data_IF_804491300308
#
_entry.id   IF_804491300308
#
_cell.length_a   1.000
_cell.length_b   1.000
_cell.length_c   1.000
_cell.angle_alpha   90.00
_cell.angle_beta   90.00
_cell.angle_gamma   90.00
#
_symmetry.space_group_name_H-M   'P 1'
#
loop_
_entity.id
_entity.type
_entity.pdbx_description
1 polymer ?
#
# COMPACT_ATOMS: atom_id res chain seq x y z
N UNK A 1 4.23 28.72 18.83
CA UNK A 1 5.05 28.42 17.49
C UNK A 1 4.01 27.54 16.15
N UNK A 2 4.04 27.94 14.98
CA UNK A 2 3.08 27.29 14.00
C UNK A 2 4.35 25.92 13.86
N UNK A 3 3.71 24.79 14.15
CA UNK A 3 4.38 23.64 13.95
C UNK A 3 3.70 22.80 12.35
N UNK A 4 4.42 22.32 11.14
CA UNK A 4 3.86 21.96 10.22
C UNK A 4 4.44 19.85 10.14
N UNK A 5 3.33 19.53 9.89
CA UNK A 5 3.31 17.27 10.05
C UNK A 5 4.15 17.41 8.46
N UNK A 6 5.61 16.94 8.19
CA UNK A 6 5.62 17.42 6.71
C UNK A 6 5.96 15.23 6.81
N UNK A 7 4.90 14.75 5.34
CA UNK A 7 5.32 13.21 5.18
C UNK A 7 6.66 13.41 4.63
N UNK A 8 7.66 12.63 5.10
CA UNK A 8 8.80 12.24 4.52
C UNK A 8 9.10 10.91 4.02
N UNK A 9 9.41 10.51 2.96
CA UNK A 9 9.78 9.75 2.26
C UNK A 9 11.11 9.48 1.78
N UNK A 10 12.01 10.63 1.77
CA UNK A 10 13.51 10.69 1.55
C UNK A 10 13.63 9.97 -0.14
N UNK A 11 12.56 10.66 -0.97
CA UNK A 11 12.95 11.23 -2.29
C UNK A 11 13.16 12.25 -2.90
N UNK A 12 13.64 12.28 -4.09
CA UNK A 12 14.16 13.57 -4.27
C UNK A 12 12.73 14.53 -4.23
N UNK A 13 11.64 14.51 -4.20
CA UNK A 13 10.35 15.51 -3.90
C UNK A 13 10.63 15.78 -2.78
N UNK A 14 10.67 14.83 -1.52
CA UNK A 14 10.30 15.14 -0.27
C UNK A 14 11.91 15.75 0.06
N UNK A 15 13.11 15.77 0.03
CA UNK A 15 13.78 16.34 0.16
C UNK A 15 14.14 17.38 -0.18
N UNK A 16 13.81 18.13 -1.70
CA UNK A 16 13.76 19.34 -2.35
C UNK A 16 12.10 20.01 -1.39
N UNK A 17 11.34 19.39 -0.78
CA UNK A 17 10.00 19.92 -0.30
C UNK A 17 10.60 20.34 0.85
N UNK A 18 11.33 19.44 1.78
CA UNK A 18 11.61 20.00 3.61
C UNK A 18 12.97 21.17 3.51
N UNK A 19 13.68 20.75 2.59
CA UNK A 19 14.47 22.33 2.50
C UNK A 19 13.61 23.62 2.37
N UNK A 20 12.76 23.29 1.04
CA UNK A 20 11.94 24.91 0.90
C UNK A 20 11.37 25.19 2.41
N UNK A 21 10.54 24.05 2.74
CA UNK A 21 9.24 24.32 3.92
C UNK A 21 10.38 25.04 5.08
N UNK A 22 11.41 24.47 5.35
CA UNK A 22 12.20 25.05 6.28
C UNK A 22 13.02 26.26 5.96
N UNK A 23 13.14 26.93 4.67
CA UNK A 23 13.88 27.69 4.38
C UNK A 23 12.48 29.03 4.30
N UNK A 24 11.35 28.77 3.80
CA UNK A 24 10.14 29.67 3.47
C UNK A 24 9.21 29.77 4.58
N UNK A 25 9.42 29.05 5.70
CA UNK A 25 7.95 29.28 6.85
C UNK A 25 9.20 29.32 7.89
N UNK A 26 8.45 30.55 8.54
CA UNK A 26 8.90 30.75 10.06
C UNK A 26 8.51 29.51 11.16
N UNK A 27 7.75 28.32 10.76
CA UNK A 27 7.29 27.35 11.71
C UNK A 27 8.18 25.89 11.82
N UNK A 28 7.84 25.33 12.67
CA UNK A 28 8.99 24.05 12.99
C UNK A 28 8.49 22.74 12.48
N UNK A 29 8.99 22.15 11.48
CA UNK A 29 8.63 21.08 10.68
C UNK A 29 8.98 19.76 11.81
N UNK A 30 7.97 18.98 11.65
CA UNK A 30 8.00 17.52 11.90
C UNK A 30 7.96 16.43 10.90
N UNK A 31 8.99 15.89 10.52
CA UNK A 31 9.16 14.80 9.63
C UNK A 31 8.67 13.80 9.91
N UNK A 32 7.80 13.38 9.47
CA UNK A 32 7.48 11.70 9.60
C UNK A 32 7.56 10.78 8.66
N UNK A 33 7.96 9.60 8.99
CA UNK A 33 8.26 8.49 7.97
C UNK A 33 7.29 7.16 8.59
N UNK A 34 6.87 7.11 7.53
CA UNK A 34 6.05 5.47 7.88
C UNK A 34 6.22 4.39 7.48
N UNK A 35 6.91 3.21 8.23
CA UNK A 35 7.23 2.47 7.92
C UNK A 35 5.92 1.07 7.37
N UNK A 36 5.39 0.94 6.24
CA UNK A 36 4.67 0.46 5.65
C UNK A 36 5.32 -1.35 5.39
N UNK A 37 6.57 -1.69 5.68
CA UNK A 37 6.93 -2.59 5.21
C UNK A 37 7.85 -2.58 3.47
N UNK A 38 7.73 -1.33 3.41
CA UNK A 38 9.14 -0.98 1.73
C UNK A 38 10.62 -1.43 2.37
N UNK A 39 10.94 -1.42 1.52
CA UNK A 39 12.64 -2.20 1.58
C UNK A 39 13.33 -0.54 1.74
N UNK A 40 14.38 -0.83 2.68
CA UNK A 40 15.39 -0.28 2.99
C UNK A 40 15.67 0.41 4.49
N UNK A 41 16.18 1.06 4.52
CA UNK A 41 17.02 1.73 6.22
C UNK A 41 16.28 2.84 6.39
N UNK A 42 14.87 2.61 7.49
CA UNK A 42 14.00 4.01 7.61
C UNK A 42 14.43 4.95 8.36
N UNK A 43 15.67 4.35 9.69
CA UNK A 43 16.26 5.30 10.42
C UNK A 43 17.29 6.48 9.81
N UNK A 44 18.17 6.06 8.90
CA UNK A 44 18.49 7.02 7.94
C UNK A 44 17.53 8.17 7.20
N UNK A 45 16.76 8.10 6.88
CA UNK A 45 15.90 9.18 6.30
C UNK A 45 15.11 9.73 7.89
N UNK A 46 15.46 9.60 9.41
CA UNK A 46 15.66 10.74 9.92
C UNK A 46 16.79 11.49 10.19
N UNK A 47 17.69 10.86 10.08
CA UNK A 47 19.13 11.90 10.31
C UNK A 47 19.64 13.04 8.85
N UNK A 48 18.67 11.86 7.79
CA UNK A 48 18.40 12.93 6.30
C UNK A 48 17.66 14.01 6.31
N UNK A 49 16.52 14.01 7.25
CA UNK A 49 15.47 15.14 7.76
C UNK A 49 16.10 15.91 8.54
N UNK A 50 16.76 15.48 9.66
CA UNK A 50 17.54 16.48 10.71
C UNK A 50 18.18 17.17 9.98
N UNK A 51 19.37 16.76 9.34
CA UNK A 51 20.27 17.61 8.46
C UNK A 51 19.52 18.73 7.07
N UNK A 52 18.51 18.51 7.25
CA UNK A 52 18.05 19.52 6.13
C UNK A 52 16.94 20.77 6.69
N UNK A 53 17.52 20.12 8.30
CA UNK A 53 16.67 21.16 9.17
C UNK A 53 15.12 20.98 9.42
N UNK A 54 15.03 19.73 9.39
CA UNK A 54 13.58 19.11 10.57
C UNK A 54 13.76 19.54 12.20
N UNK A 55 13.06 20.03 12.69
CA UNK A 55 12.91 20.26 14.10
C UNK A 55 13.09 19.04 14.92
N UNK A 56 12.29 17.58 14.27
CA UNK A 56 11.94 16.82 15.05
C UNK A 56 11.72 15.59 13.83
N UNK A 57 11.83 14.53 14.10
CA UNK A 57 11.69 12.86 13.16
C UNK A 57 10.61 11.97 13.78
N UNK A 58 9.45 11.33 13.11
CA UNK A 58 8.69 10.68 13.78
C UNK A 58 9.21 9.44 12.45
N UNK A 59 9.52 8.35 12.81
CA UNK A 59 9.43 6.76 12.20
C UNK A 59 8.46 6.05 12.84
N UNK A 60 6.98 5.91 12.12
CA UNK A 60 6.34 5.13 12.98
C UNK A 60 5.83 3.61 12.45
N UNK A 61 5.68 2.90 13.01
CA UNK A 61 5.48 1.64 12.32
C UNK A 61 4.34 1.12 12.14
N UNK A 62 3.71 1.45 10.65
CA UNK A 62 2.42 0.69 10.35
C UNK A 62 1.70 -0.18 9.72
N UNK A 63 2.89 -1.25 10.05
CA UNK A 63 2.85 -2.34 9.18
C UNK A 63 1.59 -3.29 9.69
N UNK A 64 1.42 -2.85 11.31
CA UNK A 64 0.77 -3.62 11.85
C UNK A 64 -0.95 -3.25 11.30
N UNK A 65 -0.88 -2.04 11.35
CA UNK A 65 -2.53 -1.28 11.02
C UNK A 65 -2.56 -1.20 9.43
N UNK A 66 -1.67 -1.29 8.60
CA UNK A 66 -1.62 -1.46 6.74
C UNK A 66 -2.77 -3.08 6.78
N UNK A 67 -1.87 -4.05 7.48
CA UNK A 67 -2.64 -5.21 7.36
C UNK A 67 -3.76 -5.56 8.07
N UNK A 68 -4.08 -5.16 9.69
CA UNK A 68 -5.01 -5.67 10.50
C UNK A 68 -6.58 -4.42 10.22
N UNK A 69 -6.07 -3.08 9.85
CA UNK A 69 -7.05 -2.41 9.10
C UNK A 69 -7.54 -2.00 7.87
N UNK A 70 -6.64 -2.16 7.64
CA UNK A 70 -7.50 -1.95 5.59
C UNK A 70 -7.26 -2.89 4.59
N UNK A 71 -5.30 -3.92 4.78
CA UNK A 71 -5.70 -5.14 3.85
C UNK A 71 -6.48 -6.26 4.68
N UNK A 72 -6.65 -6.86 5.40
CA UNK A 72 -7.79 -7.66 5.68
C UNK A 72 -8.91 -7.36 5.63
N UNK A 73 -9.41 -5.88 5.43
CA UNK A 73 -10.48 -5.99 5.10
C UNK A 73 -11.13 -6.35 3.64
N UNK A 74 -10.05 -5.72 2.86
CA UNK A 74 -10.52 -6.30 1.61
C UNK A 74 -10.43 -7.60 1.78
N UNK A 75 -9.60 -8.16 1.98
CA UNK A 75 -9.64 -10.01 2.03
C UNK A 75 -10.97 -9.99 2.32
N UNK A 76 -11.37 -9.86 3.35
CA UNK A 76 -12.69 -10.11 3.48
C UNK A 76 -13.63 -9.95 3.08
N UNK A 77 -13.67 -8.55 2.39
CA UNK A 77 -14.57 -8.16 1.13
C UNK A 77 -13.86 -8.76 -0.21
N UNK A 78 -13.34 -9.49 0.08
CA UNK A 78 -12.60 -10.08 -1.56
C UNK A 78 -12.41 -9.06 -2.65
N UNK A 79 -12.25 -8.08 -2.22
CA UNK A 79 -12.33 -6.26 -2.98
C UNK A 79 -11.13 -6.63 -3.77
N UNK A 80 -11.09 -6.51 -5.30
CA UNK A 80 -9.54 -6.38 -6.19
C UNK A 80 -10.77 -5.82 -7.66
N UNK A 81 -9.94 -4.35 -7.76
CA UNK A 81 -10.59 -3.50 -8.59
C UNK A 81 -10.78 -3.87 -10.19
N UNK A 82 -9.08 -4.98 -9.66
CA UNK A 82 -8.90 -5.25 -11.47
C UNK A 82 -8.48 -6.80 -11.13
N UNK A 83 -8.35 -7.37 -11.91
CA UNK A 83 -7.98 -9.00 -11.50
C UNK A 83 -6.47 -8.85 -11.26
N UNK A 84 -5.82 -9.41 -9.79
CA UNK A 84 -4.79 -9.29 -9.66
C UNK A 84 -4.36 -8.37 -8.78
N UNK A 85 -5.39 -6.89 -8.50
CA UNK A 85 -4.96 -5.50 -8.49
C UNK A 85 -5.73 -5.53 -6.80
N UNK A 86 -4.91 -5.52 -5.82
CA UNK A 86 -5.14 -5.71 -4.42
C UNK A 86 -5.11 -4.23 -3.65
N UNK A 87 -4.96 -3.12 -4.66
CA UNK A 87 -5.12 -1.94 -4.13
C UNK A 87 -4.16 -1.06 -2.94
N UNK A 88 -2.76 -1.95 -3.16
CA UNK A 88 -2.13 -1.77 -1.87
C UNK A 88 -1.43 -0.24 -1.78
N UNK A 89 -1.20 -0.01 -3.02
CA UNK A 89 -0.65 1.65 -3.15
C UNK A 89 -1.86 2.30 -2.70
N UNK A 90 -3.56 2.30 -2.64
CA UNK A 90 -4.67 3.00 -2.79
C UNK A 90 -4.46 3.03 -0.89
N UNK A 91 -4.53 1.74 -0.67
CA UNK A 91 -5.06 1.84 1.19
C UNK A 91 -3.40 2.58 1.85
N UNK A 92 -2.54 2.30 1.51
CA UNK A 92 -1.34 2.79 1.81
C UNK A 92 -1.27 4.23 2.19
N UNK A 93 -2.30 4.92 1.14
CA UNK A 93 -2.33 6.53 1.66
C UNK A 93 -3.64 6.95 2.45
N UNK A 94 -4.57 6.17 2.15
CA UNK A 94 -5.70 6.64 3.34
C UNK A 94 -5.15 6.15 4.80
N UNK A 95 -4.47 4.90 5.02
CA UNK A 95 -3.40 5.24 6.21
C UNK A 95 -2.58 6.02 6.71
N UNK A 96 -1.62 6.68 5.63
CA UNK A 96 -0.68 8.04 5.40
C UNK A 96 -1.32 8.85 6.36
N UNK A 97 -2.38 9.23 5.57
CA UNK A 97 -3.20 10.25 5.48
C UNK A 97 -3.93 10.56 7.07
N UNK A 98 -4.35 9.52 7.76
CA UNK A 98 -4.69 9.32 9.26
C UNK A 98 -3.67 9.21 9.55
N UNK A 99 -2.43 8.64 9.44
CA UNK A 99 -1.41 8.76 10.81
C UNK A 99 -1.03 10.28 11.11
N UNK A 100 -1.18 11.33 9.21
CA UNK A 100 -0.39 12.17 9.41
C UNK A 100 -1.60 13.55 10.32
N UNK A 101 -2.58 13.18 10.22
CA UNK A 101 -3.43 13.72 11.21
C UNK A 101 -3.32 13.16 12.65
N UNK A 102 -3.16 12.42 12.88
CA UNK A 102 -3.08 11.88 14.37
C UNK A 102 -1.67 12.62 14.48
N UNK A 103 -0.28 12.82 14.28
CA UNK A 103 0.85 13.43 14.68
C UNK A 103 0.55 14.64 14.59
N UNK A 104 -0.60 15.33 13.47
CA UNK A 104 -0.39 16.62 13.76
C UNK A 104 -1.43 17.23 15.10
N UNK A 105 -2.48 15.92 15.54
CA UNK A 105 -3.25 16.40 16.65
C UNK A 105 -2.60 15.86 17.59
N UNK A 106 -1.63 15.25 18.12
CA UNK A 106 -0.76 15.06 19.39
C UNK A 106 0.09 16.29 18.95
N UNK A 107 0.75 16.72 17.94
CA UNK A 107 2.01 17.73 17.79
C UNK A 107 1.09 19.05 18.03
N UNK A 108 0.45 19.29 18.60
CA UNK A 108 -0.86 20.70 17.82
C UNK A 108 -0.59 21.58 16.93
N UNK A 109 -0.15 20.68 15.64
CA UNK A 109 -0.17 21.18 14.65
C UNK A 109 -1.27 21.38 13.59
N UNK A 110 -1.19 22.34 13.57
CA UNK A 110 -2.65 22.93 12.24
C UNK A 110 -2.59 22.44 10.93
N UNK A 111 -1.12 22.70 10.66
CA UNK A 111 -0.48 22.33 9.02
C UNK A 111 0.43 21.10 8.56
N UNK A 112 -0.33 20.19 7.88
CA UNK A 112 0.33 19.22 7.11
C UNK A 112 0.94 19.35 5.49
N UNK A 113 1.96 19.70 5.33
CA UNK A 113 2.79 19.45 4.37
C UNK A 113 2.97 18.03 2.99
N UNK A 114 2.41 17.85 2.37
CA UNK A 114 2.94 16.69 0.86
C UNK A 114 3.70 17.17 0.01
N UNK A 115 4.97 16.21 -0.23
CA UNK A 115 5.42 16.64 -1.28
C UNK A 115 5.24 15.59 -2.47
N UNK A 116 4.08 15.92 -3.24
CA UNK A 116 3.51 15.56 -4.25
C UNK A 116 3.05 16.11 -5.11
N UNK A 117 2.80 16.43 -6.83
CA UNK A 117 2.43 17.32 -7.86
C UNK A 117 1.09 17.25 -7.47
N UNK A 118 0.29 17.85 -7.44
CA UNK A 118 -1.08 18.28 -7.44
C UNK A 118 -1.80 17.51 -7.76
N UNK A 119 -1.63 17.13 -9.72
CA UNK A 119 -2.31 16.49 -10.07
C UNK A 119 -1.79 14.70 -9.95
N UNK A 120 -0.95 14.41 -9.33
CA UNK A 120 -1.05 12.94 -9.15
C UNK A 120 -2.17 12.46 -7.88
N UNK A 121 -2.43 11.15 -8.54
CA UNK A 121 -3.77 10.70 -7.87
C UNK A 121 -3.00 10.46 -6.30
N UNK A 122 -1.86 10.13 -6.00
CA UNK A 122 -1.95 10.05 -4.53
C UNK A 122 -1.79 11.54 -3.94
N UNK A 123 -1.46 12.71 -4.32
CA UNK A 123 -1.74 14.04 -3.68
C UNK A 123 -3.45 13.96 -3.41
N UNK A 124 -4.21 13.86 -4.80
CA UNK A 124 -5.66 13.72 -4.88
C UNK A 124 -6.15 12.95 -3.62
N UNK A 125 -5.95 11.52 -2.92
CA UNK A 125 -6.36 11.52 -2.67
C UNK A 125 -5.97 10.84 -1.09
N UNK A 126 -4.38 11.51 -0.90
CA UNK A 126 -4.44 12.40 0.75
C UNK A 126 -4.92 13.25 0.90
N UNK A 127 -4.91 14.52 0.10
CA UNK A 127 -5.56 15.78 0.34
C UNK A 127 -7.15 15.93 0.80
N UNK A 128 -7.79 14.58 0.05
CA UNK A 128 -9.34 14.45 0.46
C UNK A 128 -9.39 13.81 1.17
N UNK A 129 -8.65 12.45 2.04
CA UNK A 129 -8.87 11.77 2.92
C UNK A 129 -8.43 12.81 3.92
N UNK A 130 -7.38 13.63 4.23
CA UNK A 130 -7.49 14.62 4.92
C UNK A 130 -8.70 15.40 5.33
N UNK A 131 -9.04 16.02 4.29
CA UNK A 131 -9.89 17.11 4.50
C UNK A 131 -11.71 16.80 4.85
N UNK A 132 -11.48 14.64 4.56
CA UNK A 132 -12.64 14.20 4.92
C UNK A 132 -12.74 13.92 6.56
N UNK A 133 -11.56 13.70 7.50
CA UNK A 133 -11.13 13.20 8.53
C UNK A 133 -11.53 14.89 9.39
N UNK A 134 -10.14 15.47 8.91
CA UNK A 134 -9.90 16.92 9.57
C UNK A 134 -9.90 17.53 8.84
N UNK A 135 -11.46 18.56 8.60
CA UNK A 135 -11.24 19.50 7.75
C UNK A 135 -10.75 20.83 8.12
N UNK A 136 -10.37 20.81 9.06
CA UNK A 136 -9.65 21.98 10.30
C UNK A 136 -8.31 21.91 9.73
N UNK A 137 -7.59 20.75 8.99
CA UNK A 137 -5.76 21.05 8.98
C UNK A 137 -6.11 21.84 7.41
N UNK A 138 -4.72 22.67 7.65
CA UNK A 138 -4.58 23.30 6.73
C UNK A 138 -3.46 22.18 5.75
N UNK A 139 -3.26 22.35 4.52
CA UNK A 139 -2.79 21.28 3.82
C UNK A 139 -1.32 22.60 2.85
N UNK A 140 -0.06 22.05 2.61
CA UNK A 140 0.72 22.61 1.79
C UNK A 140 1.41 21.68 1.19
N UNK A 141 1.32 22.41 -0.19
CA UNK A 141 1.64 21.34 -1.48
C UNK A 141 3.28 22.35 -1.82
N UNK A 142 4.14 21.89 -1.13
CA UNK A 142 5.01 22.71 -1.64
C UNK A 142 6.12 22.55 -3.39
N UNK A 143 5.96 21.38 -3.66
CA UNK A 143 6.39 21.40 -5.05
C UNK A 143 5.18 22.41 -6.29
N UNK A 144 4.44 22.39 -5.97
CA UNK A 144 3.67 23.29 -6.07
C UNK A 144 3.55 25.24 -6.34
N UNK A 145 4.28 25.35 -5.18
CA UNK A 145 4.30 26.65 -4.20
C UNK A 145 5.45 26.93 -5.08
N UNK A 146 5.93 26.06 -5.26
CA UNK A 146 7.88 26.34 -5.64
C UNK A 146 7.79 26.07 -7.41
N UNK A 147 6.52 25.95 -7.79
CA UNK A 147 6.04 25.35 -9.21
C UNK A 147 7.50 24.57 -10.05
N UNK A 148 7.96 23.35 -9.35
CA UNK A 148 8.61 22.46 -9.31
C UNK A 148 7.68 21.13 -10.14
N UNK A 149 7.56 20.71 -11.17
CA UNK A 149 6.93 19.58 -11.88
C UNK A 149 7.27 18.53 -12.18
N UNK A 150 9.19 18.79 -12.81
CA UNK A 150 10.21 17.29 -13.40
C UNK A 150 11.04 17.51 -12.51
N UNK A 151 11.59 16.16 -12.76
CA UNK A 151 12.62 15.69 -11.96
C UNK A 151 13.52 16.05 -12.10
N UNK A 152 13.75 16.81 -13.36
CA UNK A 152 14.82 17.79 -13.63
C UNK A 152 15.39 19.16 -12.95
N UNK A 153 13.75 19.75 -12.92
CA UNK A 153 13.62 20.76 -12.37
C UNK A 153 14.05 20.75 -10.69
N UNK A 154 13.74 19.64 -10.01
CA UNK A 154 13.89 19.19 -8.62
C UNK A 154 15.67 19.18 -8.42
N UNK A 155 16.06 18.14 -9.65
CA UNK A 155 17.93 18.11 -9.37
C UNK A 155 18.58 19.20 -9.37
N UNK A 156 17.90 20.30 -10.26
CA UNK A 156 18.70 21.64 -11.16
C UNK A 156 18.25 22.34 -9.34
N UNK A 157 17.10 22.53 -8.54
CA UNK A 157 16.95 23.12 -7.58
C UNK A 157 18.18 22.02 -6.34
N UNK A 158 18.32 21.35 -6.55
CA UNK A 158 18.97 20.34 -5.05
C UNK A 158 20.47 20.62 -5.86
N UNK A 159 21.06 21.11 -6.90
CA UNK A 159 22.14 21.67 -7.21
C UNK A 159 22.25 22.80 -7.18
N UNK A 160 21.65 23.89 -6.91
CA UNK A 160 21.36 25.27 -6.37
C UNK A 160 21.43 25.51 -5.07
N UNK A 161 21.14 24.45 -4.76
CA UNK A 161 21.21 24.38 -3.19
C UNK A 161 22.32 23.69 -2.41
N UNK A 162 22.95 23.28 -3.12
CA UNK A 162 23.80 22.11 -2.20
C UNK A 162 23.13 21.20 -1.45
N UNK A 163 21.96 20.93 -1.66
CA UNK A 163 21.73 19.89 -1.12
C UNK A 163 22.38 18.12 -1.51
N UNK A 164 22.62 18.19 -0.54
CA UNK A 164 23.35 16.61 -0.79
C UNK A 164 22.43 14.96 -1.01
N UNK A 165 22.45 15.59 -2.46
CA UNK A 165 21.52 14.04 -2.87
C UNK A 165 22.74 12.95 -2.55
N UNK A 166 22.92 12.61 -1.75
CA UNK A 166 23.16 10.76 -1.06
C UNK A 166 22.90 10.05 -1.90
N UNK A 167 23.33 9.59 -2.70
CA UNK A 167 22.98 8.23 -3.77
C UNK A 167 21.40 8.18 -3.32
N UNK A 168 20.04 9.07 -3.50
CA UNK A 168 19.03 8.84 -2.83
C UNK A 168 18.34 7.44 -3.11
N UNK A 169 18.48 6.79 -2.19
CA UNK A 169 18.06 5.30 -2.39
C UNK A 169 17.86 4.65 -3.26
N UNK A 170 18.33 3.74 -4.17
CA UNK A 170 17.61 3.55 -5.49
C UNK A 170 16.05 3.23 -5.74
N UNK A 171 15.43 3.64 -5.10
CA UNK A 171 13.93 3.57 -5.12
C UNK A 171 13.45 4.02 -6.91
N UNK A 172 13.04 3.31 -7.57
CA UNK A 172 12.37 3.31 -8.75
C UNK A 172 11.56 4.57 -8.40
N UNK A 173 11.88 5.54 -9.07
CA UNK A 173 10.84 7.19 -8.47
C UNK A 173 9.29 6.57 -9.34
N UNK A 174 9.04 5.62 -9.60
CA UNK A 174 7.91 5.21 -10.68
C UNK A 174 7.48 3.72 -9.49
N UNK A 175 7.48 3.85 -8.30
CA UNK A 175 7.28 2.59 -7.59
C UNK A 175 6.75 2.67 -6.47
N UNK A 176 5.29 2.18 -5.60
CA UNK A 176 5.13 1.89 -4.29
C UNK A 176 5.34 0.75 -4.42
N UNK A 177 6.01 0.29 -2.70
CA UNK A 177 6.27 -0.86 -2.18
C UNK A 177 5.45 -0.87 -0.81
N UNK A 178 4.80 -1.73 -0.61
CA UNK A 178 4.75 -2.02 0.71
C UNK A 178 4.47 -3.60 1.29
N UNK A 179 3.97 -3.54 2.55
CA UNK A 179 3.75 -5.21 3.23
C UNK A 179 2.97 -5.45 2.30
N UNK A 180 2.19 -5.11 1.78
CA UNK A 180 0.64 -5.21 0.70
C UNK A 180 0.68 -6.10 -0.60
N UNK A 181 1.71 -5.21 -1.32
CA UNK A 181 2.11 -5.17 -2.54
C UNK A 181 2.72 -4.38 -3.09
N UNK A 182 3.12 -4.21 -4.40
CA UNK A 182 3.83 -3.07 -5.26
C UNK A 182 3.36 -2.86 -6.43
N UNK A 183 3.52 -1.56 -6.84
CA UNK A 183 2.88 -1.15 -7.91
C UNK A 183 4.34 0.04 -9.01
N UNK A 184 4.65 -0.71 -9.96
CA UNK A 184 5.49 0.02 -10.52
C UNK A 184 4.70 0.37 -12.07
N UNK A 185 4.70 1.61 -11.97
CA UNK A 185 4.92 2.98 -13.55
C UNK A 185 5.73 2.16 -14.40
N UNK A 186 5.62 1.23 -16.06
CA UNK A 186 6.31 0.84 -16.31
C UNK A 186 5.82 1.45 -17.70
N UNK A 187 6.96 1.21 -19.24
CA UNK A 187 6.68 2.05 -20.39
C UNK A 187 4.99 1.68 -20.67
N UNK A 188 4.16 2.78 -21.38
CA UNK A 188 3.09 2.52 -21.59
C UNK A 188 2.75 1.97 -23.00
N UNK A 189 3.24 1.79 -23.29
CA UNK A 189 3.15 0.35 -24.92
C UNK A 189 2.67 -1.03 -24.76
N UNK A 190 1.34 -1.12 -25.28
CA UNK A 190 1.29 -2.52 -24.47
C UNK A 190 1.47 -3.80 -25.29
N UNK A 191 2.62 -3.04 -26.21
CA UNK A 191 2.95 -4.44 -26.80
C UNK A 191 4.52 -4.65 -26.83
N UNK A 192 5.17 -3.37 -25.70
CA UNK A 192 6.44 -3.98 -24.96
C UNK A 192 6.29 -5.20 -23.77
N UNK A 193 7.02 -6.03 -23.85
CA UNK A 193 7.22 -6.84 -22.32
C UNK A 193 7.24 -6.44 -21.68
N UNK A 194 7.32 -6.41 -20.41
CA UNK A 194 8.40 -5.80 -18.77
C UNK A 194 9.06 -6.62 -18.60
N UNK A 195 10.15 -5.80 -18.77
CA UNK A 195 11.66 -6.27 -18.25
C UNK A 195 11.31 -6.95 -16.84
N UNK A 196 12.32 -8.19 -17.14
CA UNK A 196 12.24 -9.02 -15.65
C UNK A 196 13.33 -7.77 -14.72
N UNK A 197 13.83 -6.59 -14.63
CA UNK A 197 14.07 -5.68 -14.06
C UNK A 197 13.11 -5.28 -13.07
N UNK A 198 12.08 -4.96 -14.14
CA UNK A 198 10.64 -4.23 -13.25
C UNK A 198 9.94 -4.45 -12.03
N UNK A 199 10.14 -6.32 -11.84
CA UNK A 199 9.95 -6.66 -10.54
C UNK A 199 10.43 -6.72 -9.35
N UNK A 200 9.94 -6.04 -8.27
CA UNK A 200 10.37 -6.31 -6.70
C UNK A 200 10.00 -7.15 -5.96
N UNK A 201 9.11 -7.84 -5.98
CA UNK A 201 8.80 -8.82 -4.71
C UNK A 201 8.93 -10.49 -5.67
N UNK A 202 8.85 -10.56 -6.97
CA UNK A 202 8.68 -11.49 -7.46
C UNK A 202 10.08 -12.20 -7.97
N UNK A 203 10.16 -13.48 -8.09
CA UNK A 203 11.60 -13.84 -8.72
C UNK A 203 11.38 -14.09 -10.04
N UNK A 204 12.01 -13.70 -10.97
CA UNK A 204 12.19 -14.01 -12.47
C UNK A 204 11.94 -15.55 -12.72
N UNK A 205 11.64 -16.11 -13.73
CA UNK A 205 11.18 -17.91 -14.00
C UNK A 205 12.22 -18.87 -13.83
N UNK A 206 13.18 -18.05 -14.51
CA UNK A 206 14.35 -18.67 -14.31
C UNK A 206 15.13 -19.25 -12.99
N UNK A 207 14.36 -18.45 -11.87
CA UNK A 207 15.03 -18.96 -9.88
C UNK A 207 13.88 -19.26 -9.55
N UNK A 208 12.62 -19.83 -10.39
CA UNK A 208 11.74 -20.63 -9.21
C UNK A 208 12.21 -22.07 -8.76
N UNK A 209 12.12 -22.08 -8.17
CA UNK A 209 12.25 -23.09 -7.43
C UNK A 209 11.72 -24.57 -8.02
N UNK A 210 12.37 -25.72 -8.45
CA UNK A 210 12.02 -26.72 -8.99
C UNK A 210 11.17 -27.78 -8.12
N UNK A 211 11.31 -27.54 -6.78
CA UNK A 211 10.56 -28.36 -5.74
C UNK A 211 9.07 -27.89 -5.31
N UNK A 212 8.48 -28.20 -5.18
CA UNK A 212 6.99 -27.38 -4.87
C UNK A 212 6.99 -27.57 -3.25
N UNK A 213 6.33 -26.64 -2.87
CA UNK A 213 6.06 -26.21 -1.53
C UNK A 213 4.72 -26.43 -1.35
N UNK A 214 4.49 -26.98 -0.22
CA UNK A 214 3.11 -26.69 0.55
C UNK A 214 2.95 -26.14 1.83
N UNK A 215 2.03 -25.53 1.87
CA UNK A 215 1.12 -24.69 3.65
C UNK A 215 0.02 -25.49 4.17
N UNK A 216 -0.02 -24.78 4.51
CA UNK A 216 -1.34 -24.45 5.42
C UNK A 216 -2.04 -23.51 5.71
N UNK A 217 -3.06 -22.87 5.71
CA UNK A 217 -3.51 -21.69 6.40
C UNK A 217 -4.75 -22.18 6.58
N UNK A 218 -4.95 -21.28 8.24
CA UNK A 218 -5.80 -21.51 8.82
C UNK A 218 -6.38 -19.96 9.25
N UNK A 219 -7.77 -19.59 8.90
CA UNK A 219 -8.65 -18.86 8.88
C UNK A 219 -9.57 -18.70 10.76
N UNK A 220 -9.83 -17.64 10.84
CA UNK A 220 -10.89 -17.51 11.76
C UNK A 220 -11.89 -16.26 11.50
N UNK A 221 -13.29 -16.35 11.14
CA UNK A 221 -14.00 -15.52 10.86
C UNK A 221 -13.79 -14.65 9.82
N UNK A 222 -13.19 -15.74 8.44
CA UNK A 222 -12.59 -14.53 7.08
C UNK A 222 -11.11 -14.11 7.56
N UNK A 223 -10.36 -14.09 8.68
CA UNK A 223 -9.46 -13.84 8.92
C UNK A 223 -8.14 -14.26 9.03
N UNK A 224 -6.69 -14.70 8.46
CA UNK A 224 -5.62 -15.74 8.23
C UNK A 224 -5.03 -15.69 9.71
N UNK A 225 -4.88 -16.10 10.56
CA UNK A 225 -4.82 -15.93 11.92
C UNK A 225 -3.21 -17.48 12.51
N UNK A 226 -2.93 -17.99 11.07
CA UNK A 226 -2.03 -19.55 11.14
C UNK A 226 -1.50 -19.31 9.99
N UNK A 227 0.24 -19.34 9.62
CA UNK A 227 0.21 -20.05 9.02
C UNK A 227 1.61 -21.35 9.26
N UNK A 228 1.36 -22.66 8.63
CA UNK A 228 1.54 -23.61 9.20
C UNK A 228 1.45 -23.84 10.63
N UNK A 229 2.64 -24.51 11.99
CA UNK A 229 2.60 -24.61 12.74
C UNK A 229 3.02 -23.42 13.80
N UNK A 230 3.49 -22.51 13.18
CA UNK A 230 4.50 -21.68 14.53
C UNK A 230 3.66 -20.03 13.79
N UNK A 231 3.70 -19.58 12.27
CA UNK A 231 3.40 -18.38 12.57
C UNK A 231 1.91 -17.80 12.71
N UNK A 232 2.16 -17.19 13.60
CA UNK A 232 0.92 -16.59 14.13
C UNK A 232 -0.01 -15.29 13.86
N UNK A 233 1.38 -14.05 14.09
CA UNK A 233 1.17 -12.49 13.98
C UNK A 233 0.92 -12.25 12.44
N UNK A 234 0.24 -11.41 12.17
CA UNK A 234 -0.45 -11.38 10.46
C UNK A 234 0.70 -10.75 9.96
N UNK A 235 1.57 -10.02 10.82
CA UNK A 235 2.63 -9.12 9.56
C UNK A 235 3.29 -10.55 9.07
N UNK A 236 4.03 -11.13 10.19
CA UNK A 236 4.67 -12.66 9.72
C UNK A 236 3.83 -13.24 9.18
N UNK A 237 2.56 -13.64 8.81
CA UNK A 237 1.82 -14.16 8.05
C UNK A 237 2.36 -13.67 6.38
N UNK A 238 2.12 -12.26 6.34
CA UNK A 238 1.87 -11.75 5.32
C UNK A 238 3.35 -11.31 4.67
N UNK A 239 4.35 -11.29 5.40
CA UNK A 239 5.74 -11.13 5.14
C UNK A 239 6.24 -12.71 4.61
N UNK A 240 5.45 -13.66 5.20
CA UNK A 240 6.55 -15.20 5.25
C UNK A 240 5.90 -15.40 3.57
N UNK A 241 4.04 -15.23 3.20
CA UNK A 241 4.10 -15.96 2.27
C UNK A 241 4.20 -14.78 0.80
N UNK A 242 4.87 -13.52 1.42
CA UNK A 242 5.12 -12.41 0.16
C UNK A 242 6.65 -13.50 0.00
N UNK A 243 7.64 -14.06 0.61
CA UNK A 243 8.75 -14.64 0.48
C UNK A 243 8.54 -15.80 -0.10
N UNK A 244 7.54 -16.35 0.50
CA UNK A 244 7.03 -18.05 -0.47
C UNK A 244 6.57 -17.58 -1.67
N UNK A 245 5.64 -16.97 -1.98
CA UNK A 245 4.59 -17.09 -3.17
C UNK A 245 5.80 -16.12 -4.10
N UNK A 246 6.25 -15.41 -3.69
CA UNK A 246 7.71 -14.20 -4.60
C UNK A 246 8.24 -15.53 -5.29
N UNK A 247 9.36 -16.54 -4.34
CA UNK A 247 9.96 -17.37 -4.85
C UNK A 247 9.27 -17.92 -6.03
N UNK A 248 8.32 -17.97 -5.92
CA UNK A 248 7.59 -18.94 -7.02
C UNK A 248 6.76 -18.55 -8.40
N UNK A 249 7.07 -17.11 -8.25
CA UNK A 249 6.45 -15.57 -9.17
C UNK A 249 4.99 -15.93 -9.55
N UNK A 250 4.55 -15.92 -8.08
CA UNK A 250 3.59 -15.38 -8.02
C UNK A 250 2.50 -14.54 -7.61
N UNK A 251 1.50 -14.15 -7.98
CA UNK A 251 0.99 -12.72 -7.92
C UNK A 251 1.35 -11.47 -8.73
N UNK A 252 1.82 -11.46 -9.93
CA UNK A 252 1.92 -10.81 -10.80
C UNK A 252 0.81 -10.47 -11.89
N UNK A 253 0.25 -9.09 -11.62
CA UNK A 253 -0.89 -8.68 -12.11
C UNK A 253 -0.12 -6.98 -13.42
N UNK A 254 -0.98 -7.10 -14.55
CA UNK A 254 -0.97 -5.83 -15.31
C UNK A 254 -1.94 -5.49 -15.35
N UNK A 255 -2.21 -4.18 -15.00
CA UNK A 255 -3.43 -2.73 -15.09
C UNK A 255 -3.04 -1.82 -15.86
N UNK A 256 -4.55 -1.11 -16.61
CA UNK A 256 -3.88 -0.08 -17.35
C UNK A 256 -5.65 0.95 -16.77
N UNK A 257 -4.61 2.04 -16.20
CA UNK A 257 -5.35 3.23 -15.53
C UNK A 257 -5.51 4.21 -16.27
N UNK A 258 -6.61 5.18 -16.76
CA UNK A 258 -6.75 6.19 -17.14
C UNK A 258 -6.65 7.31 -16.74
N UNK A 259 -5.96 8.07 -16.79
CA UNK A 259 -5.93 9.68 -16.20
C UNK A 259 -6.84 10.28 -16.11
N UNK A 260 -7.69 11.46 -15.35
CA UNK A 260 -8.37 12.20 -15.37
C UNK A 260 -7.89 13.08 -17.13
N UNK A 261 -6.65 13.15 -17.24
CA UNK A 261 -6.35 13.99 -18.86
C UNK A 261 -6.70 13.20 -19.88
N UNK A 262 -7.22 11.84 -20.02
CA UNK A 262 -7.34 10.50 -20.76
C UNK A 262 -5.89 10.03 -21.12
N UNK A 263 -4.86 10.15 -20.99
CA UNK A 263 -4.21 9.33 -20.83
C UNK A 263 -3.93 7.85 -19.93
N UNK A 264 -3.56 7.23 -21.03
CA UNK A 264 -3.72 5.73 -19.98
C UNK A 264 -2.19 5.29 -19.65
N UNK A 265 -2.06 4.87 -18.51
CA UNK A 265 -0.88 4.59 -18.07
C UNK A 265 -0.80 3.19 -17.50
N UNK A 266 0.39 2.78 -17.44
CA UNK A 266 0.51 1.20 -17.27
C UNK A 266 1.35 0.39 -16.14
N UNK A 267 0.80 -0.06 -15.92
CA UNK A 267 1.61 -0.43 -14.15
C UNK A 267 1.42 -2.22 -14.04
N UNK A 268 2.59 -2.14 -14.11
CA UNK A 268 3.34 -3.82 -13.03
C UNK A 268 2.62 -3.46 -11.68
N UNK A 269 1.80 -4.58 -11.27
CA UNK A 269 1.39 -5.18 -9.91
C UNK A 269 1.88 -6.29 -9.35
N UNK A 270 2.05 -6.50 -8.46
CA UNK A 270 2.85 -7.60 -7.59
C UNK A 270 2.32 -7.47 -5.91
N UNK A 271 1.58 -8.90 -6.03
CA UNK A 271 1.17 -9.28 -4.33
C UNK A 271 0.94 -10.20 -3.99
N UNK A 272 2.38 -10.75 -3.99
CA UNK A 272 2.38 -12.51 -3.74
C UNK A 272 1.51 -13.34 -2.23
N UNK A 273 1.33 -12.90 -1.44
CA UNK A 273 0.50 -13.02 -0.39
C UNK A 273 -0.68 -12.67 -0.09
N UNK A 274 -1.03 -11.65 -1.57
CA UNK A 274 -2.35 -11.07 -1.09
C UNK A 274 -3.50 -12.54 -2.56
N UNK A 275 -2.34 -12.43 -3.40
CA UNK A 275 -2.96 -13.52 -4.42
C UNK A 275 -3.17 -14.87 -3.39
N UNK A 276 -2.28 -15.40 -2.97
CA UNK A 276 -2.91 -16.48 -1.94
C UNK A 276 -3.95 -16.72 -0.91
N UNK A 277 -3.61 -15.74 -0.14
CA UNK A 277 -4.50 -15.11 1.23
C UNK A 277 -6.37 -15.26 -0.01
N UNK A 278 -6.06 -14.50 -0.86
CA UNK A 278 -7.40 -14.34 -1.62
C UNK A 278 -8.10 -15.58 -2.02
N UNK A 279 -7.26 -16.29 -3.08
CA UNK A 279 -7.59 -17.75 -3.49
C UNK A 279 -7.87 -18.80 -2.17
N UNK A 280 -7.21 -18.68 -1.10
CA UNK A 280 -6.90 -19.52 0.18
C UNK A 280 -8.85 -18.99 0.66
N UNK A 281 -8.98 -17.84 1.09
CA UNK A 281 -10.14 -17.59 1.18
C UNK A 281 -11.11 -17.76 0.28
N UNK A 282 -11.38 -17.48 -0.29
CA UNK A 282 -12.44 -17.99 -1.61
C UNK A 282 -12.75 -19.24 -1.58
N UNK A 283 -11.97 -20.26 -1.59
CA UNK A 283 -11.80 -21.91 -1.17
C UNK A 283 -12.61 -21.83 0.21
N UNK A 284 -12.39 -21.53 0.94
CA UNK A 284 -12.89 -21.55 2.35
C UNK A 284 -14.53 -21.19 2.52
N UNK A 285 -14.91 -20.00 1.76
CA UNK A 285 -15.98 -19.46 1.80
C UNK A 285 -17.10 -20.88 0.49
N UNK A 286 -16.62 -21.30 -0.32
CA UNK A 286 -17.06 -22.27 -0.97
C UNK A 286 -17.54 -23.62 -0.21
N UNK A 287 -17.22 -23.90 1.16
CA UNK A 287 -17.49 -25.09 2.22
C UNK A 287 -17.85 -24.41 3.43
N UNK A 288 -18.18 -23.09 3.46
CA UNK A 288 -18.38 -22.50 4.57
C UNK A 288 -19.73 -21.03 5.14
N UNK A 289 -19.91 -20.93 3.45
CA UNK A 289 -20.99 -20.30 3.34
C UNK A 289 -22.24 -20.08 2.28
N UNK A 290 -23.56 -19.96 2.99
CA UNK A 290 -24.84 -20.30 1.84
C UNK A 290 -24.75 -19.61 0.65
N UNK A 291 -25.06 -20.11 -0.27
CA UNK A 291 -24.94 -19.23 -1.67
C UNK A 291 -25.78 -18.22 -1.83
N UNK A 292 -26.77 -18.04 -1.26
CA UNK A 292 -27.14 -16.47 -1.39
C UNK A 292 -26.21 -15.33 -0.92
N UNK A 293 -25.65 -15.75 0.65
CA UNK A 293 -24.60 -14.71 1.04
C UNK A 293 -23.28 -14.61 0.07
N UNK A 294 -23.09 -15.98 -0.39
CA UNK A 294 -22.23 -15.97 -1.31
C UNK A 294 -22.07 -14.79 -2.81
N UNK A 295 -23.43 -15.17 -3.15
CA UNK A 295 -23.82 -14.50 -4.34
C UNK A 295 -23.40 -12.75 -3.96
N UNK A 296 -24.23 -12.19 -2.91
CA UNK A 296 -24.41 -10.50 -2.51
C UNK A 296 -22.89 -10.61 -2.05
N UNK A 297 -21.83 -11.42 -1.45
CA UNK A 297 -20.85 -11.10 -1.09
C UNK A 297 -20.20 -10.71 -2.56
N UNK A 298 -20.63 -11.57 -3.84
CA UNK A 298 -19.33 -11.31 -5.03
C UNK A 298 -20.24 -9.82 -5.48
N UNK A 299 -21.06 -9.46 -4.97
CA UNK A 299 -21.77 -8.06 -5.62
C UNK A 299 -21.09 -6.95 -4.90
N UNK A 300 -21.16 -7.05 -3.75
CA UNK A 300 -20.76 -5.60 -2.99
C UNK A 300 -19.00 -5.56 -3.30
N UNK A 301 -18.12 -6.74 -3.65
CA UNK A 301 -17.14 -7.18 -3.61
C UNK A 301 -16.81 -5.82 -4.64
N UNK A 302 -17.11 -6.23 -5.91
CA UNK A 302 -17.33 -5.29 -6.64
C UNK A 302 -16.86 -3.67 -6.26
N UNK A 303 -18.61 -3.58 -6.13
CA UNK A 303 -18.97 -2.01 -5.46
C UNK A 303 -18.11 -1.56 -4.49
N UNK A 304 -17.37 -2.30 -3.26
CA UNK A 304 -16.51 -1.68 -2.56
C UNK A 304 -15.09 -2.03 -3.28
N UNK A 305 -14.72 -2.24 -4.42
CA UNK A 305 -13.73 -2.49 -4.01
C UNK A 305 -13.45 -0.50 -5.38
N UNK A 306 -14.28 -0.36 -5.93
CA UNK A 306 -14.62 0.33 -6.89
C UNK A 306 -14.69 1.68 -6.06
N UNK A 307 -15.29 1.65 -4.69
CA UNK A 307 -15.26 2.68 -3.84
C UNK A 307 -14.22 3.42 -3.41
N UNK A 308 -13.77 2.03 -2.75
CA UNK A 308 -11.75 2.58 -2.73
C UNK A 308 -11.24 2.82 -3.64
N UNK A 309 -10.93 2.80 -4.68
CA UNK A 309 -10.07 2.87 -5.70
C UNK A 309 -10.50 4.49 -6.18
N UNK A 310 -12.00 4.98 -6.17
CA UNK A 310 -11.99 6.04 -6.13
C UNK A 310 -11.87 7.31 -5.02
N UNK A 311 -11.55 6.61 -3.98
CA UNK A 311 -11.04 7.70 -2.41
C UNK A 311 -11.77 7.78 -1.37
N UNK A 312 -13.00 6.87 -1.41
CA UNK A 312 -14.44 6.81 -0.38
C UNK A 312 -13.93 5.94 0.67
N UNK A 313 -12.49 5.47 1.47
CA UNK A 313 -12.42 5.06 2.28
C UNK A 313 -13.47 5.12 3.87
N UNK A 314 -13.46 6.64 3.61
CA UNK A 314 -14.14 7.01 5.21
C UNK A 314 -15.94 7.52 4.89
N UNK A 315 -16.67 6.77 3.75
CA UNK A 315 -17.82 7.17 3.89
C UNK A 315 -18.67 6.63 4.38
N UNK A 316 -19.77 6.59 4.46
CA UNK A 316 -20.93 6.03 5.24
C UNK A 316 -20.66 4.74 4.76
N UNK A 317 -21.02 4.78 3.20
CA UNK A 317 -21.32 3.47 2.41
C UNK A 317 -20.15 2.60 2.79
N UNK A 318 -19.11 2.91 3.03
CA UNK A 318 -18.29 1.79 3.28
C UNK A 318 -18.23 1.53 4.73
N UNK A 319 -18.69 1.89 5.61
CA UNK A 319 -19.11 1.58 6.93
C UNK A 319 -19.87 0.09 7.03
N UNK A 320 -21.17 0.62 5.97
CA UNK A 320 -22.21 -0.41 6.15
C UNK A 320 -22.23 -1.39 5.33
N UNK A 321 -20.67 -1.52 4.55
CA UNK A 321 -20.25 -2.84 3.87
C UNK A 321 -19.46 -3.22 4.44
N UNK A 322 -18.40 -2.60 5.34
CA UNK A 322 -17.29 -3.05 6.48
C UNK A 322 -18.38 -3.98 7.23
N UNK A 323 -19.43 -3.57 7.89
CA UNK A 323 -20.47 -4.75 8.12
C UNK A 323 -21.24 -5.59 7.67
N UNK A 324 -21.62 -5.37 6.95
CA UNK A 324 -22.09 -6.75 5.82
C UNK A 324 -21.35 -7.75 5.80
N UNK A 325 -19.73 -7.48 5.13
CA UNK A 325 -18.28 -8.27 5.13
C UNK A 325 -18.04 -9.09 6.93
N UNK A 326 -18.14 -8.10 7.79
CA UNK A 326 -18.00 -9.11 9.22
C UNK A 326 -18.89 -9.54 9.65
N UNK A 327 -20.11 -9.79 9.26
CA UNK A 327 -21.11 -10.50 9.52
C UNK A 327 -20.87 -11.99 8.44
N UNK A 328 -21.53 -11.71 7.18
CA UNK A 328 -20.42 -12.37 6.13
C UNK A 328 -19.31 -13.77 6.66
N UNK A 329 -18.22 -12.82 7.05
CA UNK A 329 -17.39 -13.88 7.29
C UNK A 329 -17.36 -14.53 8.62
N UNK A 330 -18.39 -14.41 9.42
CA UNK A 330 -18.30 -15.11 10.86
C UNK A 330 -18.27 -16.90 10.65
N UNK A 331 -18.55 -17.76 9.57
CA UNK A 331 -19.08 -19.27 9.09
C UNK A 331 -17.77 -19.33 9.03
N UNK A 332 -16.48 -18.10 7.77
CA UNK A 332 -15.55 -18.83 7.34
C UNK A 332 -14.22 -18.80 8.30
N UNK A 333 -14.24 -20.19 9.04
CA UNK A 333 -13.46 -20.44 9.96
C UNK A 333 -12.77 -22.10 9.91
N UNK A 334 -11.60 -22.12 9.65
CA UNK A 334 -11.22 -23.40 8.88
C UNK A 334 -9.85 -23.36 8.64
N UNK A 335 -9.07 -24.46 7.57
CA UNK A 335 -8.11 -24.66 7.19
C UNK A 335 -7.70 -24.85 5.42
N UNK A 336 -7.08 -24.33 5.23
CA UNK A 336 -6.76 -24.73 3.45
C UNK A 336 -5.05 -24.79 3.60
N UNK A 337 -5.42 -26.00 2.51
CA UNK A 337 -3.78 -26.50 2.21
C UNK A 337 -3.39 -25.37 0.80
N UNK A 338 -2.52 -25.26 0.42
CA UNK A 338 -1.84 -24.42 -0.46
C UNK A 338 -1.01 -25.37 -0.96
N UNK A 339 -0.67 -25.84 -2.21
CA UNK A 339 0.33 -25.89 -2.96
C UNK A 339 1.07 -25.06 -4.09
N UNK A 340 2.47 -25.05 -3.96
CA UNK A 340 2.61 -23.89 -5.16
C UNK A 340 3.95 -25.22 -5.75
N UNK A 341 3.94 -24.70 -7.22
CA UNK A 341 4.71 -25.60 -8.32
C UNK A 341 5.45 -24.31 -9.22
N UNK A 342 6.01 -24.27 -10.03
CA UNK A 342 6.92 -23.56 -10.45
C UNK A 342 5.77 -22.53 -11.97
N UNK A 343 5.71 -21.31 -11.07
CA UNK A 343 4.81 -20.25 -11.51
C UNK A 343 3.48 -20.24 -11.04
N UNK A 344 3.37 -21.14 -10.16
CA UNK A 344 2.10 -21.41 -9.76
C UNK A 344 1.60 -21.65 -8.40
N UNK A 345 0.19 -21.74 -8.27
CA UNK A 345 -0.45 -22.30 -7.12
C UNK A 345 -1.90 -23.35 -7.25
N UNK A 346 -1.97 -23.98 -6.47
CA UNK A 346 -3.71 -24.70 -5.85
C UNK A 346 -3.92 -24.78 -4.56
N UNK A 347 -4.98 -24.81 -4.32
CA UNK A 347 -5.55 -24.82 -3.16
C UNK A 347 -6.15 -26.91 -3.42
N UNK A 348 -5.01 -27.62 -2.82
CA UNK A 348 -5.52 -29.01 -2.14
C UNK A 348 -6.13 -29.50 -1.17
N UNK A 349 -6.67 -28.47 -0.71
CA UNK A 349 -7.62 -28.95 0.80
C UNK A 349 -8.28 -28.12 1.26
N UNK A 350 -9.54 -28.16 1.72
CA UNK A 350 -10.47 -27.09 2.61
C UNK A 350 -10.74 -28.08 3.68
N UNK A 351 -10.64 -27.61 4.91
CA UNK A 351 -11.27 -28.38 6.42
C UNK A 351 -12.22 -26.89 7.14
N UNK A 352 -13.53 -27.22 6.81
CA UNK A 352 -13.91 -26.08 8.06
C UNK A 352 -14.12 -26.49 9.12
N UNK A 353 -14.09 -25.56 10.67
CA UNK A 353 -14.28 -26.04 11.34
C UNK A 353 -15.64 -25.93 12.21
N UNK A 354 -16.97 -25.51 11.53
CA UNK A 354 -18.05 -25.35 11.88
C UNK A 354 -18.68 -25.60 10.34
N UNK A 355 -19.81 -26.49 10.28
CA UNK A 355 -20.42 -26.85 9.35
C UNK A 355 -21.82 -26.35 9.80
#
# INVERSE_FOLDING_TARGET
>A
MNKIIFAFAGDLASVVSLHWIESSHAGKVIAVTANLGQPGFLEMLGDIAMNLGASDNLVIDLRKKLISNFAFRLLKARASYLPGYYMSDIISKFLLATELVNAAREEGAQTIAIAANEESESFVRLTRTIHSIAPEMKIIAPLKDLGLNTTQALLEYAQTHQILIENIYQRRLNTDINLWGASVQVDNNPWNSIPDSSYVLTSPAAQIPDKPAEIELEFKSGLPVKLDNSVTDQVSIVSTLNGLAGKYSVGRAEIFRRKFTGQISRFLCEAPAATVLYKAHEALEEVTMDPFTMSLSRDFSCRYAEMIFHGNWFSPAQKSLDSFFAASQIPVTGKVRVKFESGSFFVTGRMPYVV
#
